data_IF_196250419062
#
_entry.id   IF_196250419062
#
_cell.length_a   1.000
_cell.length_b   1.000
_cell.length_c   1.000
_cell.angle_alpha   90.00
_cell.angle_beta   90.00
_cell.angle_gamma   90.00
#
_symmetry.space_group_name_H-M   'P 1'
#
loop_
_entity.id
_entity.type
_entity.pdbx_description
1 polymer ?
#
# COMPACT_ATOMS: atom_id res chain seq x y z
N UNK A 1 -18.31 -12.11 -23.23
CA UNK A 1 -16.81 -11.95 -22.92
C UNK A 1 -16.91 -11.74 -21.22
N UNK A 2 -16.51 -12.57 -20.49
CA UNK A 2 -16.06 -12.01 -19.49
C UNK A 2 -15.02 -11.39 -19.30
N UNK A 3 -14.38 -9.98 -19.26
CA UNK A 3 -12.68 -9.54 -19.50
C UNK A 3 -12.46 -10.08 -18.07
N UNK A 4 -11.75 -11.02 -18.17
CA UNK A 4 -10.94 -11.17 -16.66
C UNK A 4 -9.61 -10.12 -16.36
N UNK A 5 -9.54 -9.60 -15.29
CA UNK A 5 -8.39 -8.82 -15.29
C UNK A 5 -7.01 -9.49 -14.50
N UNK A 6 -6.30 -9.86 -15.66
CA UNK A 6 -5.40 -10.89 -15.23
C UNK A 6 -4.37 -9.96 -14.59
N UNK A 7 -3.42 -10.16 -13.91
CA UNK A 7 -2.34 -9.60 -13.07
C UNK A 7 -1.31 -10.96 -13.49
N UNK A 8 0.00 -10.17 -14.52
CA UNK A 8 1.30 -11.11 -14.92
C UNK A 8 2.49 -11.43 -13.43
N UNK A 9 3.50 -11.61 -12.97
CA UNK A 9 4.35 -12.03 -12.57
C UNK A 9 5.28 -11.37 -13.65
N UNK A 10 6.00 -10.45 -13.45
CA UNK A 10 7.02 -9.76 -14.31
C UNK A 10 8.27 -10.98 -14.16
N UNK A 11 8.81 -11.29 -15.35
CA UNK A 11 10.45 -11.96 -15.02
C UNK A 11 11.07 -11.72 -14.30
N UNK A 12 11.11 -10.07 -14.69
CA UNK A 12 12.22 -9.86 -13.27
C UNK A 12 11.85 -9.67 -11.98
N UNK A 13 10.51 -9.98 -11.59
CA UNK A 13 10.05 -10.37 -10.14
C UNK A 13 9.91 -11.99 -10.21
N UNK A 14 10.84 -12.72 -10.96
CA UNK A 14 10.54 -14.17 -10.91
C UNK A 14 10.97 -15.12 -9.40
N UNK A 15 11.53 -13.97 -8.22
CA UNK A 15 12.25 -14.88 -7.43
C UNK A 15 11.93 -13.45 -6.47
N UNK A 16 11.25 -12.94 -6.58
CA UNK A 16 10.55 -11.52 -4.80
C UNK A 16 9.25 -12.57 -4.59
N UNK A 17 9.30 -12.77 -3.24
CA UNK A 17 8.48 -13.22 -2.84
C UNK A 17 7.14 -12.48 -2.49
N UNK A 18 7.19 -11.12 -2.20
CA UNK A 18 6.61 -9.99 -1.98
C UNK A 18 7.17 -8.57 -1.56
N UNK A 19 6.59 -7.29 -2.65
CA UNK A 19 6.89 -6.08 -1.89
C UNK A 19 6.92 -5.44 -0.25
N UNK A 20 7.85 -4.94 -0.03
CA UNK A 20 7.49 -4.32 1.45
C UNK A 20 7.71 -2.63 1.20
N UNK A 21 6.49 -2.13 1.30
CA UNK A 21 6.79 -0.95 1.40
C UNK A 21 6.35 -0.22 2.98
N UNK A 22 6.69 1.12 3.12
CA UNK A 22 6.73 1.82 4.45
C UNK A 22 6.18 3.04 4.89
N UNK A 23 5.71 3.23 6.18
CA UNK A 23 4.75 4.13 6.27
C UNK A 23 5.26 4.40 7.75
N UNK A 24 4.57 5.65 8.17
CA UNK A 24 4.93 7.03 9.41
C UNK A 24 3.85 7.13 10.14
N UNK A 25 3.80 7.31 11.35
CA UNK A 25 2.91 7.70 11.94
C UNK A 25 2.98 9.18 11.98
N UNK A 26 3.78 9.84 11.28
CA UNK A 26 3.55 11.44 11.13
C UNK A 26 3.20 11.86 10.18
N UNK A 27 2.76 11.29 8.90
CA UNK A 27 1.48 11.42 7.94
C UNK A 27 1.33 9.72 6.95
N UNK A 28 0.45 10.31 6.08
CA UNK A 28 -0.29 8.57 5.19
C UNK A 28 0.25 8.67 4.40
N UNK A 29 1.41 8.55 4.41
CA UNK A 29 2.23 8.16 2.47
C UNK A 29 3.03 7.26 2.92
N UNK A 30 3.11 6.53 1.57
CA UNK A 30 3.61 5.07 1.53
C UNK A 30 4.66 5.61 0.76
N UNK A 31 6.12 4.70 1.18
CA UNK A 31 7.58 5.20 0.77
C UNK A 31 7.62 3.51 0.24
N UNK A 32 8.70 3.59 -0.21
CA UNK A 32 9.30 2.48 -1.40
C UNK A 32 10.41 1.85 -0.36
N UNK A 33 11.35 2.86 0.79
CA UNK A 33 12.23 2.96 1.35
C UNK A 33 12.13 2.95 3.08
N UNK A 34 12.54 2.70 4.24
CA UNK A 34 12.36 2.92 5.42
C UNK A 34 12.75 4.35 5.84
N UNK A 35 13.27 5.17 5.46
CA UNK A 35 13.69 6.58 5.59
C UNK A 35 12.80 7.25 5.42
N UNK A 36 11.46 6.94 4.51
CA UNK A 36 9.95 7.55 4.55
C UNK A 36 10.09 9.11 4.11
N UNK A 37 11.15 9.63 2.85
CA UNK A 37 11.35 10.74 2.58
C UNK A 37 10.55 11.11 1.19
N UNK A 38 10.47 12.03 1.27
CA UNK A 38 9.37 13.25 0.20
C UNK A 38 9.79 12.20 -1.44
N UNK A 39 11.08 12.29 -2.13
CA UNK A 39 11.27 11.50 -2.96
C UNK A 39 11.01 10.15 -2.93
N UNK A 40 10.96 9.41 -1.87
CA UNK A 40 10.39 7.93 -1.96
C UNK A 40 8.66 7.70 -1.82
N UNK A 41 8.29 8.67 -1.91
CA UNK A 41 6.94 8.51 -1.94
C UNK A 41 6.43 7.98 -3.40
N UNK A 42 5.52 6.89 -2.83
CA UNK A 42 5.16 5.43 -4.10
C UNK A 42 4.15 6.17 -4.96
N UNK A 43 3.87 6.63 -6.09
CA UNK A 43 3.23 6.70 -7.40
C UNK A 43 2.20 6.22 -7.06
N UNK A 44 0.91 6.57 -7.92
CA UNK A 44 -0.28 5.99 -7.86
C UNK A 44 -0.32 4.88 -8.61
N UNK A 45 0.02 4.51 -10.11
CA UNK A 45 0.17 3.56 -10.62
C UNK A 45 1.29 2.18 -10.24
N UNK A 46 2.90 2.82 -9.81
CA UNK A 46 3.27 1.74 -9.37
C UNK A 46 2.77 1.01 -7.51
N UNK A 47 1.79 1.87 -6.76
CA UNK A 47 1.11 1.48 -5.78
C UNK A 47 0.04 1.02 -6.27
N UNK A 48 -0.47 1.31 -7.01
CA UNK A 48 -1.88 0.21 -7.73
C UNK A 48 -1.17 -1.43 -8.31
N UNK A 49 -0.17 -1.15 -8.86
CA UNK A 49 0.52 -2.79 -9.60
C UNK A 49 0.71 -3.09 -8.77
N UNK A 50 1.78 -2.61 -7.61
CA UNK A 50 2.37 -3.67 -6.23
C UNK A 50 1.07 -4.04 -5.55
N UNK A 51 0.15 -3.58 -5.07
CA UNK A 51 -1.20 -3.88 -4.28
C UNK A 51 -1.94 -5.36 -5.25
N UNK A 52 -1.78 -4.90 -6.30
CA UNK A 52 -2.45 -6.04 -7.17
C UNK A 52 -1.84 -7.35 -6.92
N UNK A 53 -0.43 -7.49 -6.98
CA UNK A 53 0.85 -8.32 -7.23
C UNK A 53 0.50 -8.61 -5.08
N UNK A 54 0.55 -8.41 -4.44
CA UNK A 54 0.46 -8.87 -3.30
C UNK A 54 1.79 -7.51 -2.35
N UNK A 55 1.70 -7.22 -1.41
CA UNK A 55 2.13 -6.08 -0.68
C UNK A 55 2.14 -6.14 1.24
N UNK A 56 3.10 -6.25 1.48
CA UNK A 56 3.06 -5.68 3.16
C UNK A 56 3.85 -4.86 3.34
N UNK A 57 3.00 -4.85 4.21
CA UNK A 57 3.35 -2.51 4.92
C UNK A 57 4.15 -2.71 5.96
N UNK A 58 5.22 -1.73 5.66
CA UNK A 58 5.97 -1.95 7.43
C UNK A 58 5.47 -0.70 7.51
N UNK A 59 4.71 -0.57 9.65
CA UNK A 59 4.14 0.39 9.71
C UNK A 59 4.47 0.44 11.37
N UNK A 60 5.37 1.50 12.23
CA UNK A 60 5.31 1.39 13.75
C UNK A 60 6.02 0.31 14.01
N UNK A 61 7.41 -0.55 13.08
CA UNK A 61 7.69 -1.66 13.72
C UNK A 61 7.03 -2.92 13.60
N UNK A 62 6.08 -2.70 12.59
CA UNK A 62 4.79 -4.26 12.67
C UNK A 62 4.78 -4.13 10.45
N UNK A 63 4.70 -5.47 10.32
CA UNK A 63 4.44 -5.67 9.28
C UNK A 63 2.75 -6.07 9.02
N UNK A 64 2.28 -5.35 8.18
CA UNK A 64 0.52 -5.94 8.01
C UNK A 64 0.37 -6.57 6.82
N UNK A 65 -0.50 -7.10 6.48
CA UNK A 65 -0.95 -7.40 5.23
C UNK A 65 -2.39 -6.34 5.01
N UNK A 66 -2.37 -6.16 3.90
CA UNK A 66 -3.86 -5.01 3.38
C UNK A 66 -4.94 -5.76 3.67
N UNK A 67 -5.34 -5.33 3.93
CA UNK A 67 -7.46 -5.43 4.08
C UNK A 67 -8.23 -4.95 2.38
N UNK A 68 -7.29 -3.73 2.36
CA UNK A 68 -8.07 -3.47 0.83
C UNK A 68 -7.46 -2.65 0.53
N UNK A 69 -7.59 -2.32 -1.31
CA UNK A 69 -7.49 -1.09 -1.71
C UNK A 69 -7.78 -0.51 -2.80
N UNK A 70 -8.22 0.94 -3.20
CA UNK A 70 -8.69 1.48 -3.86
C UNK A 70 -7.91 2.71 -4.73
N UNK A 71 -8.72 3.26 -5.58
CA UNK A 71 -8.19 4.37 -6.17
C UNK A 71 -9.54 4.73 -5.52
N UNK A 72 -9.06 6.13 -5.26
CA UNK A 72 -10.32 7.63 -4.88
C UNK A 72 -10.14 8.50 -6.15
N UNK A 73 -11.53 9.02 -5.57
CA UNK A 73 -12.12 10.33 -6.51
C UNK A 73 -11.10 11.33 -6.89
N UNK A 74 -9.67 12.02 -5.99
CA UNK A 74 -8.82 12.50 -5.95
C UNK A 74 -7.51 12.19 -6.87
N UNK A 75 -7.43 10.99 -7.01
CA UNK A 75 -6.55 10.51 -8.24
C UNK A 75 -5.27 9.81 -7.30
N UNK A 76 -5.49 9.53 -6.48
CA UNK A 76 -4.27 8.36 -5.06
C UNK A 76 -4.84 6.88 -5.57
N UNK A 77 -3.76 6.67 -5.07
CA UNK A 77 -4.49 5.03 -4.37
C UNK A 77 -4.38 5.32 -3.14
N UNK A 78 -5.54 4.52 -1.92
CA UNK A 78 -5.14 4.40 -1.08
C UNK A 78 -5.21 2.94 -0.75
N UNK A 79 -4.41 2.12 0.60
CA UNK A 79 -4.07 1.10 0.97
C UNK A 79 -4.45 0.87 2.72
N UNK A 80 -5.45 0.23 3.04
CA UNK A 80 -6.02 -0.25 4.68
C UNK A 80 -5.23 -1.29 5.30
N UNK A 81 -4.85 -1.39 6.51
CA UNK A 81 -4.74 -2.34 7.15
C UNK A 81 -5.15 -2.38 8.67
N UNK A 82 -5.28 -3.53 9.32
CA UNK A 82 -6.17 -3.27 10.84
C UNK A 82 -4.95 -3.20 11.15
N UNK A 83 -4.66 -2.57 12.39
CA UNK A 83 -3.76 -1.89 13.26
C UNK A 83 -4.11 -2.66 14.70
N UNK A 84 -5.42 -3.09 15.37
CA UNK A 84 -5.65 -3.53 16.09
C UNK A 84 -7.26 -4.74 15.74
N UNK A 85 -7.20 -5.72 16.10
CA UNK A 85 -8.32 -6.73 15.85
C UNK A 85 -8.62 -7.38 17.45
N UNK A 86 -9.70 -7.06 17.74
CA UNK A 86 -10.38 -7.78 18.71
C UNK A 86 -11.57 -7.76 19.24
N UNK A 87 -12.19 -8.49 19.66
CA UNK A 87 -13.91 -9.34 19.97
C UNK A 87 -14.58 -7.90 20.14
N UNK A 88 -13.65 -6.80 20.68
CA UNK A 88 -14.53 -5.53 21.57
C UNK A 88 -14.36 -4.16 20.46
N UNK A 89 -13.01 -4.30 19.77
CA UNK A 89 -12.73 -2.89 19.19
C UNK A 89 -12.14 -3.37 18.05
N UNK A 90 -11.78 -2.78 16.62
CA UNK A 90 -10.89 -2.33 15.20
C UNK A 90 -10.34 -1.49 15.11
N UNK A 91 -8.93 -1.38 15.25
CA UNK A 91 -8.75 -0.14 14.26
C UNK A 91 -7.78 -0.32 13.22
N UNK A 92 -8.24 0.45 11.98
CA UNK A 92 -7.40 0.97 10.71
C UNK A 92 -6.83 2.09 10.79
N UNK A 93 -5.70 1.64 9.54
CA UNK A 93 -5.01 2.80 9.19
C UNK A 93 -4.91 2.69 8.09
N UNK A 94 -5.00 4.13 6.97
CA UNK A 94 -4.73 4.21 5.51
C UNK A 94 -3.91 4.88 4.95
N UNK A 95 -3.15 4.21 4.57
CA UNK A 95 -1.33 5.53 3.75
C UNK A 95 -2.20 4.88 2.47
N UNK A 96 -1.52 6.57 1.58
CA UNK A 96 -1.84 7.35 0.22
C UNK A 96 -0.87 7.11 -0.45
N UNK A 97 -0.90 6.76 -2.00
CA UNK A 97 0.26 7.21 -2.53
C UNK A 97 0.20 8.87 -2.98
N UNK A 98 1.95 9.13 -3.37
CA UNK A 98 2.01 10.56 -3.28
C UNK A 98 1.46 11.55 -3.98
N UNK A 99 0.07 11.53 -4.63
CA UNK A 99 -0.98 12.47 -5.10
C UNK A 99 -1.85 12.76 -4.44
N UNK A 100 -2.07 12.22 -3.02
CA UNK A 100 -2.91 12.26 -1.90
C UNK A 100 -2.83 13.72 -1.71
N UNK A 101 -3.99 15.15 -1.60
CA UNK A 101 -3.49 16.10 -1.55
C UNK A 101 -4.29 15.63 0.19
N UNK A 102 -3.40 15.90 1.28
CA UNK A 102 -3.94 15.86 2.42
C UNK A 102 -4.77 17.49 2.34
N UNK A 103 -6.10 16.95 2.90
CA UNK A 103 -6.90 18.03 2.90
C UNK A 103 -6.83 18.65 4.34
#
# INVERSE_FOLDING_TARGET
MNNMTVVYSDAEEKYVKNVVLYGKTANNYLYTDSKCSEANKVDKDTLLNLCKKGVIISYNNTYYMPLFFKEESGGSVSVTFATAVSASASAATTLYSKEHSAG
#
